data_IF_348683801047
#
_entry.id   IF_348683801047
#
_cell.length_a   1.000
_cell.length_b   1.000
_cell.length_c   1.000
_cell.angle_alpha   90.00
_cell.angle_beta   90.00
_cell.angle_gamma   90.00
#
_symmetry.space_group_name_H-M   'P 1'
#
loop_
_entity.id
_entity.type
_entity.pdbx_description
1 polymer ?
#
# COMPACT_ATOMS: atom_id res chain seq x y z
N UNK A 1 -16.28 -13.86 -8.05
CA UNK A 1 -16.04 -13.38 -6.64
C UNK A 1 -15.68 -11.70 -5.96
N UNK A 2 -17.17 -11.26 -6.08
CA UNK A 2 -16.86 -9.58 -5.58
C UNK A 2 -15.53 -9.20 -4.91
N UNK A 3 -15.74 -9.69 -4.16
CA UNK A 3 -14.48 -9.26 -2.54
C UNK A 3 -13.34 -9.58 -2.81
N UNK A 4 -12.56 -10.32 -3.82
CA UNK A 4 -11.29 -9.98 -4.46
C UNK A 4 -10.75 -8.97 -5.25
N UNK A 5 -11.50 -8.89 -6.13
CA UNK A 5 -11.92 -7.93 -7.03
C UNK A 5 -11.60 -6.47 -6.26
N UNK A 6 -12.53 -6.23 -5.45
CA UNK A 6 -12.80 -5.25 -4.46
C UNK A 6 -11.53 -4.59 -3.89
N UNK A 7 -10.93 -5.89 -2.85
CA UNK A 7 -9.67 -6.57 -2.29
C UNK A 7 -8.56 -5.52 -2.97
N UNK A 8 -8.67 -5.52 -4.46
CA UNK A 8 -7.32 -5.48 -5.37
C UNK A 8 -7.66 -3.99 -5.67
N UNK A 9 -8.76 -3.31 -6.09
CA UNK A 9 -9.31 -1.67 -6.21
C UNK A 9 -8.85 -1.11 -4.89
N UNK A 10 -9.20 -1.61 -4.04
CA UNK A 10 -8.83 -0.78 -2.44
C UNK A 10 -7.08 -0.88 -1.86
N UNK A 11 -6.48 -1.75 -2.72
CA UNK A 11 -4.71 -1.51 -2.39
C UNK A 11 -4.45 -1.08 -3.80
N UNK A 12 -4.65 -0.76 -4.86
CA UNK A 12 -4.17 0.29 -5.55
C UNK A 12 -4.50 1.40 -5.53
N UNK A 13 -6.12 1.41 -5.04
CA UNK A 13 -6.55 3.09 -4.50
C UNK A 13 -5.57 3.61 -3.47
N UNK A 14 -5.27 2.91 -2.47
CA UNK A 14 -4.90 3.27 -1.53
C UNK A 14 -3.02 3.97 -1.78
N UNK A 15 -2.95 2.92 -2.61
CA UNK A 15 -0.93 2.92 -2.94
C UNK A 15 -1.12 3.77 -4.05
N UNK A 16 -2.02 4.10 -5.03
CA UNK A 16 -2.03 5.32 -5.51
C UNK A 16 -2.23 6.64 -5.06
N UNK A 17 -2.93 6.96 -4.15
CA UNK A 17 -3.14 8.17 -2.86
C UNK A 17 -1.36 8.31 -2.40
N UNK A 18 -1.16 7.44 -1.65
CA UNK A 18 0.89 7.69 -1.59
C UNK A 18 1.28 8.00 -2.41
N UNK A 19 1.71 7.42 -3.76
CA UNK A 19 2.38 7.85 -4.57
C UNK A 19 2.17 9.19 -5.14
N UNK A 20 0.63 9.73 -5.69
CA UNK A 20 0.30 10.90 -5.85
C UNK A 20 0.71 12.05 -4.31
N UNK A 21 0.37 11.85 -3.20
CA UNK A 21 1.39 12.89 -2.08
C UNK A 21 2.63 12.66 -2.00
N UNK A 22 3.39 11.67 -2.75
CA UNK A 22 4.91 11.49 -2.80
C UNK A 22 5.05 12.61 -4.36
N UNK A 23 3.84 12.60 -5.20
CA UNK A 23 4.61 13.55 -6.19
C UNK A 23 4.02 15.14 -5.96
N UNK A 24 3.22 15.19 -4.98
CA UNK A 24 2.77 16.49 -4.51
C UNK A 24 4.16 16.65 -4.13
N UNK A 25 4.68 16.65 -3.30
CA UNK A 25 6.16 16.54 -2.59
C UNK A 25 6.94 17.03 -3.41
N UNK A 26 6.96 16.39 -4.43
CA UNK A 26 8.32 16.38 -5.24
C UNK A 26 8.36 18.07 -6.23
N UNK A 27 7.02 18.30 -6.43
CA UNK A 27 6.41 19.55 -6.90
C UNK A 27 6.80 20.65 -6.27
N UNK A 28 6.42 20.57 -5.23
CA UNK A 28 6.68 22.05 -4.07
C UNK A 28 7.97 22.22 -3.42
N UNK A 29 8.96 20.87 -3.86
CA UNK A 29 9.71 20.98 -2.98
C UNK A 29 10.98 20.45 -4.05
N UNK A 30 12.01 20.85 -4.98
CA UNK A 30 12.50 20.46 -6.03
C UNK A 30 13.58 20.04 -5.49
N UNK A 31 14.41 19.19 -4.99
CA UNK A 31 15.87 18.94 -4.66
C UNK A 31 15.86 17.70 -3.86
N UNK A 32 16.58 17.55 -2.44
CA UNK A 32 16.63 16.55 -1.89
C UNK A 32 15.37 15.93 -1.13
N UNK A 33 14.86 16.67 -0.81
CA UNK A 33 13.18 16.22 -0.25
C UNK A 33 12.18 14.97 -1.78
N UNK A 34 12.68 15.75 -2.82
CA UNK A 34 11.96 14.75 -3.80
C UNK A 34 12.45 13.60 -3.69
N UNK A 35 14.33 13.84 -3.83
CA UNK A 35 14.67 12.45 -4.05
C UNK A 35 14.43 11.63 -3.15
N UNK A 36 14.14 11.98 -1.28
CA UNK A 36 13.98 10.86 -0.50
C UNK A 36 12.21 10.51 -1.02
N UNK A 37 11.77 11.30 -1.75
CA UNK A 37 10.00 10.26 -1.45
C UNK A 37 10.03 9.48 -2.56
N UNK A 38 11.29 9.44 -3.66
CA UNK A 38 11.30 8.21 -4.57
C UNK A 38 11.50 6.98 -4.30
N UNK A 39 12.19 7.28 -2.69
CA UNK A 39 11.93 5.77 -1.64
C UNK A 39 10.77 5.02 -1.90
N UNK A 40 9.91 5.95 -1.46
CA UNK A 40 8.65 5.74 -0.81
C UNK A 40 7.86 5.52 -2.24
N UNK A 41 8.19 5.85 -3.04
CA UNK A 41 7.38 5.52 -4.20
C UNK A 41 7.61 3.87 -4.63
N UNK A 42 9.07 3.37 -4.48
CA UNK A 42 8.98 2.22 -4.35
C UNK A 42 8.65 1.17 -3.66
N UNK A 43 8.60 1.77 -2.41
CA UNK A 43 7.99 0.97 -1.17
C UNK A 43 6.75 0.59 -1.30
N UNK A 44 5.71 1.72 -1.91
CA UNK A 44 4.40 1.51 -2.06
C UNK A 44 4.24 0.64 -3.41
N UNK A 45 5.16 0.51 -3.97
CA UNK A 45 5.06 -0.54 -5.58
C UNK A 45 4.82 -1.83 -4.91
N UNK A 46 6.35 -1.86 -4.27
CA UNK A 46 6.09 -3.42 -3.41
C UNK A 46 5.19 -3.96 -2.11
N UNK A 47 4.56 -2.65 -1.35
CA UNK A 47 3.77 -2.97 -0.66
C UNK A 47 2.30 -3.73 -2.02
N UNK A 48 2.09 -2.84 -2.28
CA UNK A 48 1.45 -3.21 -4.06
C UNK A 48 1.07 -5.00 -4.09
N UNK A 49 2.66 -5.24 -5.10
CA UNK A 49 2.79 -6.37 -5.60
C UNK A 49 2.65 -7.48 -4.43
N UNK A 50 3.31 -7.25 -3.63
CA UNK A 50 2.71 -8.38 -1.88
C UNK A 50 1.52 -8.74 -1.91
N UNK A 51 1.12 -7.76 -1.77
CA UNK A 51 -0.63 -8.00 -1.23
C UNK A 51 -1.55 -8.32 -2.86
N UNK A 52 -1.25 -8.14 -3.65
CA UNK A 52 -1.95 -8.45 -5.01
C UNK A 52 -1.44 -10.20 -4.93
N UNK A 53 0.11 -10.39 -4.95
CA UNK A 53 0.58 -11.52 -4.69
C UNK A 53 -0.55 -12.61 -3.70
N UNK A 54 -0.55 -11.88 -2.37
CA UNK A 54 -1.27 -12.87 -1.31
C UNK A 54 -2.98 -13.26 -1.55
N UNK A 55 -3.42 -12.14 -2.28
CA UNK A 55 -5.04 -12.09 -2.32
C UNK A 55 -5.21 -13.34 -3.81
N UNK A 56 -4.53 -13.49 -4.62
CA UNK A 56 -4.02 -14.09 -5.66
C UNK A 56 -4.14 -15.28 -4.90
N UNK A 57 -3.44 -15.82 -4.04
CA UNK A 57 -2.99 -17.20 -3.43
C UNK A 57 -3.28 -17.07 -1.82
N UNK A 58 -5.03 -17.36 -1.82
CA UNK A 58 -5.37 -17.75 -0.16
C UNK A 58 -4.39 -18.95 -0.15
N UNK A 59 -4.42 -18.77 1.38
CA UNK A 59 -4.07 -20.11 2.05
C UNK A 59 -5.41 -20.72 3.05
N UNK A 60 -5.09 -21.70 3.30
CA UNK A 60 -6.10 -22.50 3.79
C UNK A 60 -7.70 -23.16 2.81
N UNK A 61 -7.51 -23.01 1.26
CA UNK A 61 -8.37 -22.90 0.66
C UNK A 61 -9.61 -23.78 0.97
N UNK A 62 -9.38 -25.08 2.21
CA UNK A 62 -10.46 -25.99 2.25
C UNK A 62 -10.86 -25.40 3.61
N UNK A 63 -10.97 -24.81 4.28
CA UNK A 63 -11.20 -24.30 5.17
C UNK A 63 -12.25 -23.11 5.52
N UNK A 64 -13.40 -22.49 5.14
CA UNK A 64 -13.82 -20.94 5.07
C UNK A 64 -13.65 -19.69 5.85
N UNK A 65 -13.11 -20.64 7.01
CA UNK A 65 -12.48 -19.82 8.33
C UNK A 65 -11.24 -19.48 8.51
N UNK A 66 -10.54 -20.15 7.93
CA UNK A 66 -8.72 -19.80 7.59
C UNK A 66 -9.02 -18.67 6.89
N UNK A 67 -9.85 -19.13 5.38
CA UNK A 67 -9.73 -18.17 4.30
C UNK A 67 -9.96 -16.91 4.51
N UNK A 68 -10.86 -16.52 5.56
CA UNK A 68 -12.05 -15.20 5.98
C UNK A 68 -10.73 -14.33 7.00
N UNK A 69 -9.97 -15.73 7.70
CA UNK A 69 -8.78 -14.82 8.37
C UNK A 69 -7.81 -14.30 7.61
N UNK A 70 -7.12 -14.88 6.54
CA UNK A 70 -6.38 -15.04 5.96
C UNK A 70 -6.54 -13.39 4.85
N UNK A 71 -8.03 -13.00 4.23
CA UNK A 71 -7.97 -12.26 3.85
C UNK A 71 -8.20 -10.48 4.50
N UNK A 72 -8.88 -11.16 6.04
CA UNK A 72 -8.72 -9.72 7.07
C UNK A 72 -7.10 -9.42 7.34
N UNK A 73 -6.33 -10.50 7.53
CA UNK A 73 -4.85 -10.16 7.64
C UNK A 73 -4.20 -9.60 6.62
N UNK A 74 -4.42 -9.69 5.13
CA UNK A 74 -4.11 -8.18 4.18
C UNK A 74 -4.93 -7.37 4.51
N UNK A 75 -5.84 -7.00 4.60
CA UNK A 75 -6.96 -5.49 5.06
C UNK A 75 -6.46 -4.97 6.09
N UNK A 76 -5.54 -5.84 7.11
CA UNK A 76 -4.88 -4.80 8.50
C UNK A 76 -3.53 -4.69 7.71
N UNK A 77 -2.47 -5.88 6.66
CA UNK A 77 -1.41 -5.14 6.50
C UNK A 77 -1.38 -3.93 5.68
N UNK A 78 -2.92 -4.09 4.30
CA UNK A 78 -2.66 -2.76 3.79
C UNK A 78 -2.71 -1.51 4.24
N UNK A 79 -3.78 -1.49 5.66
CA UNK A 79 -3.81 -0.33 6.26
C UNK A 79 -2.48 0.22 7.29
N UNK A 80 -2.02 -1.14 7.43
CA UNK A 80 -0.54 -0.56 8.30
C UNK A 80 0.76 0.06 7.34
N UNK A 81 0.99 -0.78 6.15
CA UNK A 81 1.42 -0.17 5.57
C UNK A 81 1.32 0.99 4.75
N UNK A 82 -0.32 1.65 4.64
CA UNK A 82 -0.49 2.74 4.03
C UNK A 82 0.27 3.82 5.11
N UNK A 83 -0.51 3.79 6.37
CA UNK A 83 -0.14 4.69 7.47
C UNK A 83 1.51 4.66 7.48
N UNK A 84 1.92 3.77 7.19
CA UNK A 84 3.55 3.15 7.67
C UNK A 84 4.13 4.61 6.16
N UNK A 85 4.03 4.51 5.50
CA UNK A 85 4.01 5.03 4.05
C UNK A 85 3.89 6.45 4.61
N UNK A 86 2.48 7.02 4.41
CA UNK A 86 2.18 8.46 5.08
C UNK A 86 2.68 9.06 6.09
N UNK A 87 3.25 8.38 6.98
CA UNK A 87 3.66 8.81 8.39
C UNK A 87 5.41 9.28 7.98
N UNK A 88 6.11 8.49 7.13
CA UNK A 88 7.13 8.97 6.64
C UNK A 88 7.33 9.94 4.91
N UNK A 89 6.13 10.21 4.42
CA UNK A 89 6.17 11.12 3.58
C UNK A 89 5.94 12.18 4.50
N UNK A 90 5.27 12.07 5.63
CA UNK A 90 4.95 13.88 6.59
C UNK A 90 6.38 13.96 7.01
N UNK A 91 6.92 12.69 7.34
CA UNK A 91 8.90 13.33 7.71
C UNK A 91 8.96 14.33 6.80
N UNK A 92 9.35 13.44 5.75
CA UNK A 92 9.98 13.91 4.79
C UNK A 92 9.58 16.31 4.38
N UNK A 93 8.00 15.66 4.58
CA UNK A 93 7.46 17.25 3.94
C UNK A 93 7.75 18.09 5.32
N UNK A 94 7.70 18.04 6.71
CA UNK A 94 7.93 18.53 7.72
C UNK A 94 9.71 19.19 8.09
N UNK A 95 10.56 17.94 7.64
CA UNK A 95 12.12 18.41 7.69
C UNK A 95 12.21 19.60 6.49
#
# INVERSE_FOLDING_TARGET
>A
MANKRNLKKDIDYLVYEVVSDCFAVMTVNPGEKGDKVTGIVSDAVKLRNDLFARVNHPDGKKNPGLVKKYYNGIRLDLIKGIDSLFERISAVAKS
#
